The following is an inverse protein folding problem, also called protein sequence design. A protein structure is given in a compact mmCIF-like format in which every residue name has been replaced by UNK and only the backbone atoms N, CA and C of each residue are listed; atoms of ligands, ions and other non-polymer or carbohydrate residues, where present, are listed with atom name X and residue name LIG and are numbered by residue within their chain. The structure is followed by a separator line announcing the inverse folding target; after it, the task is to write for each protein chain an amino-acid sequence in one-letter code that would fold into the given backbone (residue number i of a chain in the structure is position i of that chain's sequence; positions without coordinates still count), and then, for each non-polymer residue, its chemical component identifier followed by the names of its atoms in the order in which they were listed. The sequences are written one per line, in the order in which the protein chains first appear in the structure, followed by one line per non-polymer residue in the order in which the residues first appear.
data_IF_193655511835
#
_entry.id   IF_193655511835
#
_cell.length_a   1.000
_cell.length_b   1.000
_cell.length_c   1.000
_cell.angle_alpha   90.00
_cell.angle_beta   90.00
_cell.angle_gamma   90.00
#
_symmetry.space_group_name_H-M   'P 1'
#
loop_
_entity.id
_entity.type
_entity.pdbx_description
1 polymer ?
#
# COMPACT_ATOMS: atom_id res chain seq x y z
N UNK A 1 -13.60 -10.46 -8.46
CA UNK A 1 -12.84 -11.73 -8.14
C UNK A 1 -11.41 -11.58 -8.25
N UNK A 2 -10.87 -10.62 -8.65
CA UNK A 2 -9.48 -10.48 -9.06
C UNK A 2 -9.07 -10.09 -8.09
N UNK A 3 -9.27 -9.14 -6.87
CA UNK A 3 -8.43 -8.55 -5.46
C UNK A 3 -8.84 -9.42 -4.50
N UNK A 4 -9.39 -10.61 -4.05
CA UNK A 4 -9.01 -11.45 -3.33
C UNK A 4 -8.24 -12.27 -2.99
N UNK A 5 -7.78 -13.09 -4.73
CA UNK A 5 -6.63 -13.76 -4.77
C UNK A 5 -5.54 -12.95 -4.57
N UNK A 6 -5.55 -12.03 -5.28
CA UNK A 6 -4.19 -10.99 -5.29
C UNK A 6 -3.84 -10.55 -3.78
N UNK A 7 -5.03 -10.43 -2.88
CA UNK A 7 -4.60 -10.58 -1.59
C UNK A 7 -4.32 -11.44 -0.64
N UNK A 8 -4.76 -12.45 -0.94
CA UNK A 8 -3.86 -13.69 -0.69
C UNK A 8 -2.61 -14.23 -0.81
N UNK A 9 -1.99 -13.78 -1.99
CA UNK A 9 -0.76 -14.10 -2.64
C UNK A 9 -0.24 -13.23 -2.14
N UNK A 10 -0.46 -11.69 -1.73
CA UNK A 10 0.25 -11.06 -1.02
C UNK A 10 0.90 -11.22 0.53
N UNK A 11 -0.33 -11.80 1.08
CA UNK A 11 -0.06 -12.14 2.24
C UNK A 11 0.87 -13.50 1.81
N UNK A 12 0.87 -14.36 1.25
CA UNK A 12 1.73 -15.61 1.47
C UNK A 12 3.21 -14.92 0.93
N UNK A 13 3.08 -13.84 0.28
CA UNK A 13 4.33 -13.81 -0.01
C UNK A 13 5.42 -13.08 1.14
N UNK A 14 4.79 -11.90 1.87
CA UNK A 14 5.60 -11.64 2.83
C UNK A 14 5.50 -12.42 4.23
N UNK A 15 4.74 -13.22 4.37
CA UNK A 15 4.50 -14.77 4.92
C UNK A 15 6.17 -15.67 4.64
N UNK A 16 6.67 -15.65 3.54
CA UNK A 16 7.75 -16.45 3.44
C UNK A 16 8.55 -15.31 3.14
N UNK A 17 9.03 -13.96 2.99
CA UNK A 17 9.78 -12.97 3.10
C UNK A 17 10.26 -13.01 4.36
N UNK A 18 9.82 -13.44 5.47
CA UNK A 18 10.46 -13.12 6.55
C UNK A 18 10.78 -14.30 6.96
N UNK A 19 11.17 -15.23 6.44
CA UNK A 19 12.04 -16.55 6.22
C UNK A 19 13.49 -16.20 5.40
N UNK A 20 12.85 -15.18 4.62
CA UNK A 20 14.26 -15.52 3.74
C UNK A 20 15.02 -13.64 4.35
N UNK A 21 14.42 -12.73 5.46
CA UNK A 21 15.31 -11.95 5.47
C UNK A 21 16.62 -11.98 6.61
N UNK A 22 17.18 -11.24 5.84
CA UNK A 22 18.96 -11.60 6.37
C UNK A 22 18.94 -10.53 7.46
N UNK A 23 20.03 -10.34 8.14
CA UNK A 23 21.00 -9.39 9.05
C UNK A 23 22.27 -8.83 7.82
N UNK A 24 23.19 -8.05 8.23
CA UNK A 24 24.25 -7.85 7.90
C UNK A 24 25.04 -8.04 8.78
N UNK A 25 26.67 -8.48 8.53
CA UNK A 25 27.85 -8.36 9.32
C UNK A 25 29.18 -8.00 8.80
N UNK A 26 29.73 -6.96 9.26
CA UNK A 26 31.27 -6.26 8.62
C UNK A 26 32.48 -6.40 9.81
N UNK A 27 33.39 -6.89 9.31
CA UNK A 27 34.28 -6.23 9.89
C UNK A 27 34.95 -4.55 9.46
N UNK A 28 35.28 -4.32 10.50
CA UNK A 28 35.26 -2.70 10.74
C UNK A 28 37.06 -2.71 11.14
N UNK A 29 37.38 -3.37 11.96
CA UNK A 29 38.98 -3.72 11.78
C UNK A 29 39.15 -4.77 12.52
N UNK A 30 40.62 -4.91 12.95
CA UNK A 30 41.40 -6.83 13.25
C UNK A 30 40.45 -7.23 15.09
N UNK A 31 39.93 -6.49 15.53
CA UNK A 31 39.38 -6.07 16.77
C UNK A 31 37.56 -6.09 16.72
N UNK A 32 37.25 -5.69 15.90
CA UNK A 32 36.07 -4.99 15.80
C UNK A 32 34.82 -5.38 14.70
N UNK A 33 33.89 -6.02 15.27
CA UNK A 33 32.96 -6.64 13.97
C UNK A 33 31.44 -5.53 14.73
N UNK A 34 31.21 -5.51 13.56
CA UNK A 34 29.68 -4.38 13.23
C UNK A 34 28.36 -5.83 12.44
N UNK A 35 27.57 -5.50 13.64
CA UNK A 35 26.12 -6.83 12.58
C UNK A 35 24.53 -5.51 13.08
N UNK A 36 23.96 -5.73 12.11
CA UNK A 36 22.83 -5.62 11.98
C UNK A 36 21.79 -6.45 11.98
N UNK A 37 20.34 -6.39 12.17
CA UNK A 37 19.51 -7.10 12.29
C UNK A 37 18.40 -6.02 11.84
N UNK A 38 17.46 -6.80 11.67
CA UNK A 38 15.50 -6.08 11.88
C UNK A 38 14.58 -5.90 12.59
N UNK A 39 14.52 -4.91 13.18
CA UNK A 39 13.64 -4.70 14.32
C UNK A 39 12.34 -4.12 14.06
N UNK A 40 11.02 -4.65 14.48
CA UNK A 40 9.88 -3.67 14.10
C UNK A 40 9.94 -2.10 14.55
N UNK A 41 9.15 -1.02 14.03
CA UNK A 41 9.25 0.18 14.28
C UNK A 41 8.20 0.59 15.27
N UNK A 42 7.35 -0.24 15.11
CA UNK A 42 6.56 0.23 16.66
C UNK A 42 5.42 0.05 16.22
N UNK A 43 4.22 1.45 16.42
CA UNK A 43 2.94 1.48 15.79
C UNK A 43 2.87 1.74 15.00
N UNK A 44 2.16 1.50 13.30
CA UNK A 44 2.42 2.58 12.17
C UNK A 44 0.45 2.68 11.84
N UNK A 45 1.10 4.06 11.51
CA UNK A 45 -0.46 4.62 10.69
C UNK A 45 -0.30 4.33 9.25
N UNK A 46 -1.47 3.71 9.04
CA UNK A 46 -2.01 3.34 7.49
C UNK A 46 -3.06 4.27 7.07
N UNK A 47 -3.25 4.38 6.03
CA UNK A 47 -4.16 5.49 4.86
C UNK A 47 -4.46 4.83 3.63
N UNK A 48 -5.50 4.30 3.59
CA UNK A 48 -5.55 3.76 2.19
C UNK A 48 -7.43 4.28 1.52
N UNK A 49 -7.36 4.74 0.14
CA UNK A 49 -8.15 5.04 -0.75
C UNK A 49 -9.06 3.98 -0.75
N UNK A 50 -9.64 4.76 -1.23
CA UNK A 50 -11.81 3.73 -2.22
C UNK A 50 -11.35 3.14 -3.33
N UNK A 51 -10.62 2.90 -4.22
CA UNK A 51 -10.91 2.67 -5.45
C UNK A 51 -9.85 0.29 -5.36
N UNK A 52 -9.51 0.35 -4.55
CA UNK A 52 -9.27 -0.96 -4.25
C UNK A 52 -9.20 -1.20 -2.60
N UNK A 53 -10.30 -0.88 -1.64
CA UNK A 53 -10.03 -0.95 -0.31
C UNK A 53 -9.53 -2.54 0.50
N UNK A 54 -9.65 -3.33 0.14
CA UNK A 54 -9.12 -4.67 0.39
C UNK A 54 -7.81 -4.76 -0.02
N UNK A 55 -7.53 -4.73 -1.51
CA UNK A 55 -6.13 -4.86 -1.86
C UNK A 55 -5.19 -3.82 -1.19
N UNK A 56 -5.78 -3.10 -1.22
CA UNK A 56 -5.00 -1.45 -0.56
C UNK A 56 -4.53 -1.54 0.53
N UNK A 57 -5.29 -2.61 1.84
CA UNK A 57 -5.62 -2.89 3.05
C UNK A 57 -4.47 -3.67 2.91
N UNK A 58 -4.42 -4.76 2.45
CA UNK A 58 -3.46 -6.19 1.97
C UNK A 58 -2.26 -5.91 1.76
N UNK A 59 -2.17 -5.07 0.97
CA UNK A 59 -0.65 -4.29 0.51
C UNK A 59 0.61 -3.50 1.56
N UNK A 60 -0.42 -3.00 2.88
CA UNK A 60 0.07 -2.37 3.62
C UNK A 60 0.25 -3.01 4.72
N UNK A 61 -0.97 -3.96 5.11
CA UNK A 61 -1.29 -5.06 6.03
C UNK A 61 -0.19 -6.17 5.57
N UNK A 62 0.12 -7.07 4.98
CA UNK A 62 1.01 -8.15 5.10
C UNK A 62 2.48 -7.12 5.41
N UNK A 63 3.07 -6.52 4.75
CA UNK A 63 4.59 -6.35 5.37
C UNK A 63 4.54 -5.64 6.22
N UNK A 64 3.80 -4.86 6.90
CA UNK A 64 3.96 -4.33 8.35
C UNK A 64 3.50 -5.68 9.60
N UNK A 65 2.62 -6.54 9.12
CA UNK A 65 2.89 -7.58 10.27
C UNK A 65 3.58 -8.54 9.88
N UNK A 66 4.25 -8.89 9.01
CA UNK A 66 5.29 -9.85 8.87
C UNK A 66 6.62 -8.39 9.37
N UNK A 67 6.49 -7.78 9.28
CA UNK A 67 7.73 -6.88 10.12
C UNK A 67 7.71 -6.79 11.53
N UNK A 68 6.30 -7.24 12.48
CA UNK A 68 6.14 -7.17 13.61
C UNK A 68 5.93 -6.30 14.28
N UNK A 69 5.16 -5.27 13.66
CA UNK A 69 4.55 -3.90 14.09
C UNK A 69 3.27 -4.01 14.28
N UNK A 70 2.51 -2.88 15.18
CA UNK A 70 1.49 -3.25 15.22
C UNK A 70 0.69 -2.14 14.63
N UNK A 71 -0.45 -1.93 14.02
CA UNK A 71 -1.29 -0.99 12.61
C UNK A 71 -2.47 -0.50 13.38
N UNK A 72 -2.57 0.51 12.69
CA UNK A 72 -3.59 1.76 13.24
C UNK A 72 -4.09 2.20 12.07
N UNK A 73 -5.08 1.16 11.25
CA UNK A 73 -5.58 1.33 9.84
C UNK A 73 -6.95 2.22 9.43
N UNK A 74 -6.98 3.40 8.46
CA UNK A 74 -8.14 4.07 8.29
C UNK A 74 -7.93 3.50 7.20
N UNK A 75 -9.28 3.43 6.45
CA UNK A 75 -9.77 3.38 5.13
C UNK A 75 -10.90 4.23 4.83
N UNK A 76 -11.09 4.29 3.52
CA UNK A 76 -11.92 5.79 3.09
C UNK A 76 -13.12 5.22 3.50
N UNK A 77 -13.86 6.43 4.05
CA UNK A 77 -14.41 6.65 4.45
C UNK A 77 -15.76 6.33 3.45
N UNK A 78 -15.98 5.91 2.40
CA UNK A 78 -16.91 5.33 1.28
C UNK A 78 -16.49 3.59 1.60
N UNK A 79 -15.37 3.53 1.79
CA UNK A 79 -15.45 1.89 1.29
C UNK A 79 -14.82 0.67 2.60
N UNK A 80 -15.06 0.77 3.81
CA UNK A 80 -14.83 0.69 5.04
C UNK A 80 -14.84 -1.43 5.10
N UNK A 81 -15.79 -1.31 4.98
CA UNK A 81 -16.82 -2.55 5.09
C UNK A 81 -16.07 -3.85 4.81
N UNK A 82 -15.76 -4.02 3.11
CA UNK A 82 -14.60 -5.13 3.09
C UNK A 82 -14.06 -5.48 4.09
N UNK A 83 -12.69 -4.52 4.73
CA UNK A 83 -11.91 -4.39 5.39
C UNK A 83 -12.19 -4.91 6.94
N UNK A 84 -13.35 -4.15 7.51
CA UNK A 84 -14.64 -4.47 8.79
C UNK A 84 -14.61 -5.83 8.69
N UNK A 85 -15.25 -6.42 7.91
CA UNK A 85 -15.18 -8.19 7.49
C UNK A 85 -14.20 -9.06 7.84
N UNK A 86 -12.91 -8.34 6.61
CA UNK A 86 -11.36 -9.37 7.09
C UNK A 86 -11.04 -8.88 8.51
N UNK A 87 -11.02 -7.88 9.17
CA UNK A 87 -10.57 -8.14 10.96
C UNK A 87 -11.61 -8.47 11.25
N UNK A 88 -12.49 -8.81 11.50
CA UNK A 88 -13.83 -9.73 11.98
C UNK A 88 -13.05 -10.97 11.70
N UNK A 89 -12.72 -11.68 10.55
CA UNK A 89 -12.26 -12.77 10.48
C UNK A 89 -11.37 -13.07 10.77
N UNK A 90 -10.23 -12.35 11.13
CA UNK A 90 -8.94 -13.15 11.34
C UNK A 90 -8.73 -12.22 12.95
N UNK A 91 -9.65 -11.59 13.47
CA UNK A 91 -9.75 -10.84 14.87
C UNK A 91 -8.93 -12.01 15.86
N UNK A 92 -8.84 -13.31 16.01
CA UNK A 92 -8.54 -14.21 16.73
C UNK A 92 -7.37 -15.13 16.38
N UNK A 93 -6.46 -14.70 15.37
CA UNK A 93 -5.39 -15.22 14.61
C UNK A 93 -3.91 -14.32 14.90
N UNK A 94 -4.69 -12.77 15.35
CA UNK A 94 -3.51 -11.92 15.90
C UNK A 94 -4.12 -11.92 17.64
N UNK A 95 -3.07 -11.23 18.06
CA UNK A 95 -2.73 -10.55 19.91
C UNK A 95 -3.45 -9.33 19.81
N UNK A 96 -4.72 -9.17 20.63
CA UNK A 96 -5.50 -7.84 20.97
C UNK A 96 -4.54 -6.92 20.67
N UNK A 97 -4.79 -5.56 19.51
CA UNK A 97 -4.26 -4.58 19.52
C UNK A 97 -3.01 -4.56 18.58
N UNK A 98 -3.08 -5.67 18.39
CA UNK A 98 -1.66 -5.90 16.87
C UNK A 98 -2.48 -5.18 15.76
N UNK A 99 -4.05 -4.81 15.42
CA UNK A 99 -4.77 -4.94 14.34
C UNK A 99 -5.88 -3.97 15.13
N UNK A 100 -6.04 -2.42 14.26
CA UNK A 100 -6.86 -1.90 14.33
C UNK A 100 -7.94 -1.03 13.67
N UNK A 101 -8.49 -0.90 13.44
CA UNK A 101 -9.65 -0.19 12.16
C UNK A 101 -10.06 1.18 13.11
N UNK A 102 -9.87 2.31 12.22
CA UNK A 102 -10.65 3.69 12.93
C UNK A 102 -11.30 4.11 11.63
N UNK A 103 -12.65 4.02 11.47
CA UNK A 103 -13.49 4.69 10.89
C UNK A 103 -13.61 6.60 10.87
N UNK A 104 -13.44 7.05 9.78
CA UNK A 104 -13.87 8.70 9.77
C UNK A 104 -13.14 9.29 8.83
N UNK A 105 -13.40 10.97 8.83
CA UNK A 105 -13.31 11.46 7.96
C UNK A 105 -11.79 12.02 7.72
N UNK A 106 -10.86 12.48 6.81
CA UNK A 106 -9.35 12.92 6.86
C UNK A 106 -8.90 13.90 8.09
N UNK A 107 -9.87 14.84 8.30
CA UNK A 107 -9.11 15.82 9.66
C UNK A 107 -9.73 15.48 10.79
N UNK A 108 -10.68 14.69 10.95
CA UNK A 108 -10.83 14.03 12.58
C UNK A 108 -9.97 12.71 12.62
N UNK A 109 -9.67 11.91 11.65
CA UNK A 109 -9.08 10.67 11.95
C UNK A 109 -8.09 10.86 11.39
N UNK A 110 -7.47 11.05 10.31
CA UNK A 110 -6.23 10.88 9.22
C UNK A 110 -5.35 11.99 9.80
N UNK A 111 -5.63 13.25 9.85
CA UNK A 111 -5.03 14.57 10.91
C UNK A 111 -4.48 13.63 12.45
N UNK A 112 -5.10 13.66 13.32
CA UNK A 112 -4.70 13.02 14.10
C UNK A 112 -3.84 12.02 14.44
N UNK A 113 -4.32 10.90 13.38
CA UNK A 113 -3.05 9.37 13.07
C UNK A 113 -1.80 10.11 12.49
N UNK A 114 -1.69 10.87 11.45
CA UNK A 114 -0.41 11.57 10.76
C UNK A 114 0.40 12.70 12.05
N UNK A 115 -0.23 13.13 12.91
CA UNK A 115 0.36 13.95 14.37
C UNK A 115 0.63 13.49 15.68
N UNK A 116 0.25 12.29 15.47
CA UNK A 116 0.35 11.31 17.10
C UNK A 116 1.84 11.32 17.11
N UNK A 117 2.69 11.54 18.01
CA UNK A 117 4.14 11.19 18.34
C UNK A 117 4.42 9.68 18.75
N UNK A 118 3.26 8.53 19.12
CA UNK A 118 3.40 7.38 19.17
C UNK A 118 3.53 6.78 18.16
N UNK A 119 2.94 7.41 16.53
CA UNK A 119 2.63 6.29 15.78
C UNK A 119 4.48 6.81 15.12
N UNK A 120 5.20 5.59 14.62
CA UNK A 120 6.46 5.12 14.22
C UNK A 120 6.46 5.62 12.81
N UNK A 121 5.67 5.28 12.07
CA UNK A 121 5.46 5.56 10.48
C UNK A 121 4.46 6.23 10.12
N UNK A 122 3.61 6.59 8.60
CA UNK A 122 2.83 6.97 8.11
C UNK A 122 2.74 5.84 6.69
N UNK A 123 2.29 5.01 6.41
CA UNK A 123 1.71 4.55 4.85
C UNK A 123 0.49 5.01 4.11
N UNK A 124 0.77 5.75 3.37
CA UNK A 124 -0.50 7.08 2.84
C UNK A 124 -0.32 5.99 1.16
N UNK A 125 -1.17 5.51 0.79
CA UNK A 125 -2.02 5.54 -0.45
C UNK A 125 -3.35 6.86 -0.83
N UNK A 126 -3.20 8.02 -2.02
CA UNK A 126 -4.30 8.77 -2.61
C UNK A 126 -3.69 9.33 -2.97
N UNK A 127 -4.90 10.43 -3.02
CA UNK A 127 -4.54 11.64 -4.15
C UNK A 127 -2.94 12.52 -3.78
N UNK A 128 -2.79 13.36 -4.48
CA UNK A 128 -1.21 13.90 -4.26
C UNK A 128 -1.34 15.56 -3.27
N UNK A 129 -2.83 15.67 -3.51
CA UNK A 129 -3.01 16.87 -2.61
C UNK A 129 -3.11 16.25 -1.21
N UNK A 130 -3.73 15.09 -1.12
CA UNK A 130 -3.66 14.79 0.51
C UNK A 130 -2.54 14.14 0.80
N UNK A 131 -1.83 13.58 0.09
CA UNK A 131 -0.49 13.08 0.38
C UNK A 131 0.60 14.65 0.67
N UNK A 132 0.27 15.55 -0.01
CA UNK A 132 1.06 16.83 0.30
C UNK A 132 0.85 17.76 2.19
N UNK A 133 -1.02 17.17 2.48
CA UNK A 133 -0.95 17.27 3.58
C UNK A 133 -0.77 16.34 4.93
N UNK A 134 -0.05 15.00 4.46
CA UNK A 134 -0.29 14.01 5.20
C UNK A 134 1.38 14.34 5.37
N UNK A 135 2.11 14.72 4.65
CA UNK A 135 3.53 15.16 5.10
C UNK A 135 3.48 16.41 5.89
N UNK A 136 2.63 17.35 5.74
CA UNK A 136 2.74 18.56 6.61
C UNK A 136 3.09 18.13 8.32
N UNK A 137 1.52 17.11 7.99
CA UNK A 137 0.83 16.88 9.66
C UNK A 137 2.03 16.04 10.44
N UNK A 138 2.96 14.96 9.29
CA UNK A 138 4.06 14.21 9.80
C UNK A 138 4.93 15.05 10.22
N UNK A 139 5.57 16.29 9.46
CA UNK A 139 6.57 16.94 9.99
C UNK A 139 6.26 17.65 11.79
N UNK A 140 5.09 17.47 12.26
CA UNK A 140 4.59 18.09 13.56
C UNK A 140 5.66 17.26 14.61
N UNK A 141 6.16 16.00 14.24
CA UNK A 141 6.73 14.77 15.45
C UNK A 141 7.47 14.30 14.52
N UNK A 142 8.51 14.69 13.35
CA UNK A 142 9.48 14.35 12.72
C UNK A 142 9.10 12.37 11.79
N UNK A 143 7.96 12.34 11.69
CA UNK A 143 7.08 10.84 11.26
C UNK A 143 7.59 10.76 10.16
N UNK A 144 8.35 9.65 9.38
CA UNK A 144 8.80 9.13 8.73
C UNK A 144 7.56 9.21 7.56
N UNK A 145 7.53 9.59 6.47
CA UNK A 145 6.19 8.79 5.38
C UNK A 145 6.91 8.04 4.27
N UNK A 146 5.76 7.30 3.88
CA UNK A 146 5.39 6.46 2.80
C UNK A 146 4.56 6.81 2.00
N UNK A 147 4.86 7.61 0.72
CA UNK A 147 3.06 8.21 0.17
C UNK A 147 3.27 7.10 -1.65
N UNK A 148 2.48 6.48 -1.96
CA UNK A 148 1.91 6.19 -2.94
C UNK A 148 0.62 7.44 -3.44
N UNK A 149 0.64 8.01 -4.66
CA UNK A 149 0.28 8.71 -5.07
C UNK A 149 -0.50 9.14 -6.58
N UNK A 150 -1.46 9.87 -7.22
CA UNK A 150 -1.77 9.64 -8.38
C UNK A 150 -0.66 9.33 -9.33
N UNK A 151 -1.44 9.05 -10.70
CA UNK A 151 -0.54 8.92 -12.26
C UNK A 151 -1.08 9.25 -13.16
N UNK A 152 -0.99 9.53 -14.14
CA UNK A 152 -0.81 9.81 -15.47
C UNK A 152 -0.32 8.89 -16.37
N UNK A 153 -0.19 7.55 -15.92
CA UNK A 153 0.41 6.30 -17.01
C UNK A 153 0.15 6.70 -18.63
N UNK A 154 0.90 6.66 -19.25
CA UNK A 154 0.64 6.51 -20.88
C UNK A 154 0.92 4.94 -21.23
N UNK A 155 -0.16 4.34 -21.87
CA UNK A 155 -0.15 3.48 -22.73
C UNK A 155 0.42 3.40 -24.13
N UNK A 156 1.46 3.15 -24.79
CA UNK A 156 2.01 3.33 -25.32
C UNK A 156 2.31 2.26 -26.55
N UNK A 157 1.45 2.36 -27.88
CA UNK A 157 1.35 1.78 -28.99
C UNK A 157 2.18 1.99 -30.27
N UNK A 158 3.24 0.46 -30.44
CA UNK A 158 4.51 1.32 -31.84
C UNK A 158 3.60 0.54 -32.70
N UNK A 159 4.44 1.66 -33.92
CA UNK A 159 3.46 0.94 -35.29
C UNK A 159 3.78 -0.32 -35.60
N UNK A 160 4.42 -1.21 -35.32
CA UNK A 160 4.58 -2.77 -35.43
C UNK A 160 3.10 -3.37 -34.68
N UNK A 161 2.72 -2.58 -33.83
CA UNK A 161 1.82 -3.83 -33.40
C UNK A 161 0.08 -3.43 -34.39
N UNK A 162 0.23 -2.08 -35.08
CA UNK A 162 -0.87 -1.88 -36.44
C UNK A 162 -0.94 -3.11 -37.27
N UNK A 163 0.35 -3.53 -37.59
CA UNK A 163 0.47 -4.36 -38.88
C UNK A 163 0.26 -5.61 -38.75
N UNK A 164 -0.04 -6.32 -37.36
CA UNK A 164 -0.33 -7.57 -36.63
C UNK A 164 -1.71 -8.05 -37.76
N UNK A 165 -1.72 -9.15 -38.24
CA UNK A 165 -3.09 -9.49 -38.80
C UNK A 165 -4.03 -10.93 -37.40
N UNK A 166 -2.44 -10.90 -36.69
CA UNK A 166 -4.01 -11.37 -34.86
C UNK A 166 -4.59 -10.75 -34.35
N UNK A 167 -5.19 -11.00 -33.59
CA UNK A 167 -5.90 -10.23 -32.79
C UNK A 167 -5.09 -9.51 -31.49
N UNK A 168 -3.85 -9.68 -31.59
CA UNK A 168 -3.07 -8.99 -30.75
C UNK A 168 -3.38 -7.59 -30.26
N UNK A 169 -3.64 -6.80 -31.48
CA UNK A 169 -4.15 -5.43 -31.29
C UNK A 169 -5.30 -5.44 -30.55
N UNK A 170 -6.13 -6.01 -31.03
CA UNK A 170 -7.74 -5.72 -30.17
C UNK A 170 -7.88 -6.08 -29.18
N UNK A 171 -6.51 -7.05 -28.48
CA UNK A 171 -6.41 -7.31 -26.87
C UNK A 171 -5.73 -6.43 -26.42
N UNK A 172 -4.61 -5.83 -26.75
CA UNK A 172 -4.00 -4.06 -26.23
C UNK A 172 -4.96 -3.05 -26.02
N UNK A 173 -6.02 -3.43 -26.90
CA UNK A 173 -6.88 -1.97 -26.81
C UNK A 173 -8.14 -2.19 -26.30
N UNK A 174 -8.39 -3.53 -25.80
CA UNK A 174 -9.77 -4.22 -24.97
C UNK A 174 -8.93 -3.83 -23.61
N UNK A 175 -7.86 -4.47 -23.32
CA UNK A 175 -6.83 -4.13 -22.09
C UNK A 175 -7.27 -2.52 -22.04
N UNK A 176 -6.72 -1.29 -22.58
CA UNK A 176 -6.29 -0.35 -22.85
C UNK A 176 -7.83 0.23 -22.12
N UNK A 177 -9.22 -0.03 -22.87
CA UNK A 177 -10.35 0.48 -22.82
C UNK A 177 -10.64 0.02 -21.27
N UNK A 178 -10.39 -1.21 -21.07
CA UNK A 178 -11.36 -1.48 -19.50
C UNK A 178 -10.12 -1.45 -18.46
N UNK A 179 -9.05 -0.54 -18.47
CA UNK A 179 -8.05 -0.14 -17.76
C UNK A 179 -8.12 1.20 -17.53
N UNK A 180 -8.87 2.31 -18.54
CA UNK A 180 -9.21 3.69 -18.58
C UNK A 180 -10.58 3.73 -18.55
N UNK A 181 -11.56 2.83 -18.45
CA UNK A 181 -12.99 2.81 -18.30
C UNK A 181 -13.34 2.67 -16.79
N UNK A 182 -12.37 2.31 -15.69
CA UNK A 182 -11.95 1.57 -14.89
C UNK A 182 -12.09 2.94 -13.83
N UNK A 183 -13.35 3.64 -13.23
CA UNK A 183 -13.87 4.10 -12.67
C UNK A 183 -12.86 5.50 -12.98
N UNK A 184 -12.18 5.49 -14.01
CA UNK A 184 -11.50 7.01 -14.57
C UNK A 184 -10.08 7.47 -14.30
N UNK A 185 -9.94 6.98 -13.03
CA UNK A 185 -8.80 8.00 -12.07
C UNK A 185 -7.78 7.59 -11.41
N UNK A 186 -7.94 6.37 -11.26
CA UNK A 186 -7.16 5.11 -10.70
C UNK A 186 -5.50 5.42 -11.22
N UNK A 187 -4.37 5.28 -9.95
CA UNK A 187 -3.00 5.55 -10.00
C UNK A 187 -2.46 4.85 -11.84
N UNK A 188 -2.72 3.42 -11.75
CA UNK A 188 -2.67 2.54 -12.28
C UNK A 188 -3.02 2.34 -13.61
N UNK A 189 -4.02 2.96 -13.84
CA UNK A 189 -4.68 3.32 -15.19
C UNK A 189 -4.51 4.28 -15.98
N UNK A 190 -4.13 3.35 -17.14
CA UNK A 190 -3.38 4.24 -18.20
C UNK A 190 -4.82 5.71 -19.20
N UNK A 191 -4.18 6.63 -18.74
CA UNK A 191 -4.98 7.84 -18.98
C UNK A 191 -5.07 8.29 -20.48
N UNK A 192 -3.53 8.03 -20.79
CA UNK A 192 -2.75 8.32 -22.28
C UNK A 192 -3.21 7.16 -23.02
N UNK A 193 -3.27 7.00 -24.49
CA UNK A 193 -2.63 6.25 -25.23
C UNK A 193 -1.66 6.86 -26.68
N UNK A 194 -0.78 6.56 -26.57
CA UNK A 194 0.34 6.99 -27.72
C UNK A 194 0.67 6.02 -28.78
N UNK A 195 0.69 6.67 -29.73
CA UNK A 195 0.72 6.20 -31.47
C UNK A 195 1.65 6.51 -31.95
#
# INVERSE_FOLDING_TARGET
NADIPLCIDHFRYFAGCIRAQEGGISEIDEDTIAYHFHEPLGVVGQIIPWNFPILMAAWKLAPALAAGNCIVLKPAEQTPVSILVLVELIQDLLPPGVLNIVNGYGVEVGRPLATNPRIAKIAFTGSTAVGQLIMQYATENIIPVTLELGGKSPNLFFADIMDQEDDYLDKALEGFAMFALNQGEICTCPSRALV
#
